data_IF_086610119839
#
_entry.id   IF_086610119839
#
_cell.length_a   1.000
_cell.length_b   1.000
_cell.length_c   1.000
_cell.angle_alpha   90.00
_cell.angle_beta   90.00
_cell.angle_gamma   90.00
#
_symmetry.space_group_name_H-M   'P 1'
#
loop_
_entity.id
_entity.type
_entity.pdbx_description
1 polymer ?
#
# COMPACT_ATOMS: atom_id res chain seq x y z
N UNK A 1 -28.58 5.32 26.80
CA UNK A 1 -27.31 5.98 26.51
C UNK A 1 -26.12 5.31 25.91
N UNK A 2 -26.17 4.63 24.73
CA UNK A 2 -24.55 3.84 25.21
C UNK A 2 -23.64 4.48 24.13
N UNK A 3 -22.85 4.66 25.03
CA UNK A 3 -21.08 5.80 24.65
C UNK A 3 -21.06 4.42 23.39
N UNK A 4 -20.24 5.57 22.52
CA UNK A 4 -20.09 5.18 21.25
C UNK A 4 -18.22 5.29 21.82
N UNK A 5 -17.49 4.39 21.91
CA UNK A 5 -16.05 4.62 22.32
C UNK A 5 -15.72 4.46 20.88
N UNK A 6 -15.15 6.03 20.30
CA UNK A 6 -14.33 6.15 19.27
C UNK A 6 -12.76 5.79 19.37
N UNK A 7 -12.68 5.05 19.00
CA UNK A 7 -11.14 4.53 19.05
C UNK A 7 -10.32 5.27 18.48
N UNK A 8 -9.28 5.75 19.00
CA UNK A 8 -8.69 6.82 18.70
C UNK A 8 -7.00 6.29 17.68
N UNK A 9 -7.44 6.23 16.72
CA UNK A 9 -6.05 5.68 15.70
C UNK A 9 -5.08 6.52 16.18
N UNK A 10 -3.62 6.44 16.73
CA UNK A 10 -2.42 7.46 16.65
C UNK A 10 -2.24 7.05 15.67
N UNK A 11 -2.49 8.27 14.07
CA UNK A 11 -1.53 7.95 13.26
C UNK A 11 -0.13 9.12 13.42
N UNK A 12 1.17 7.80 13.15
CA UNK A 12 2.33 8.57 12.71
C UNK A 12 2.41 9.40 11.27
N UNK A 13 3.12 10.67 11.43
CA UNK A 13 3.79 11.44 10.09
C UNK A 13 5.12 11.01 10.31
N UNK A 14 5.61 10.34 8.91
CA UNK A 14 7.52 10.21 9.06
C UNK A 14 7.78 10.96 7.83
N UNK A 15 8.90 11.63 7.71
CA UNK A 15 9.40 12.40 6.50
C UNK A 15 10.86 11.36 5.95
N UNK A 16 10.90 11.13 5.40
CA UNK A 16 12.52 10.33 4.86
C UNK A 16 13.38 11.06 3.65
N UNK A 17 14.48 10.99 3.50
CA UNK A 17 15.63 12.00 2.68
C UNK A 17 15.58 10.44 1.29
N UNK A 18 15.55 9.11 1.58
CA UNK A 18 16.26 8.27 0.83
C UNK A 18 14.73 7.29 0.40
N UNK A 19 14.81 6.76 -0.86
CA UNK A 19 13.44 6.19 -1.22
C UNK A 19 13.51 4.47 -0.57
N UNK A 20 12.26 4.30 -0.40
CA UNK A 20 12.03 2.81 0.07
C UNK A 20 13.02 1.70 -0.69
N UNK A 21 13.74 0.73 0.43
CA UNK A 21 15.00 -0.33 -0.12
C UNK A 21 14.74 -0.85 -0.73
N UNK A 22 13.37 -1.65 -0.52
CA UNK A 22 12.61 -2.97 -1.33
C UNK A 22 12.42 -2.86 -2.60
N UNK A 23 10.94 -1.78 -3.32
CA UNK A 23 10.91 -1.94 -4.10
C UNK A 23 10.60 0.32 -4.44
N UNK A 24 10.66 0.72 -5.25
CA UNK A 24 9.96 1.87 -6.11
C UNK A 24 9.27 1.70 -7.44
N UNK A 25 8.01 2.45 -7.19
CA UNK A 25 7.36 2.43 -8.67
C UNK A 25 7.48 4.16 -8.62
N UNK A 26 7.87 4.88 -10.62
CA UNK A 26 7.62 6.00 -10.43
C UNK A 26 6.51 5.37 -12.00
N UNK A 27 5.67 7.30 -11.65
CA UNK A 27 4.30 6.64 -12.56
C UNK A 27 4.88 8.36 -13.00
N UNK A 28 5.38 8.06 -14.79
CA UNK A 28 5.62 9.81 -15.03
C UNK A 28 3.99 10.46 -15.67
N UNK A 29 2.83 10.13 -15.83
CA UNK A 29 1.44 10.48 -16.36
C UNK A 29 0.49 9.56 -15.67
N UNK A 30 0.02 10.60 -14.15
CA UNK A 30 -1.22 9.68 -13.58
C UNK A 30 -2.55 9.45 -14.38
N UNK A 31 -3.24 10.18 -15.42
CA UNK A 31 -3.83 10.22 -16.29
C UNK A 31 -3.58 8.86 -16.87
N UNK A 32 -2.82 8.43 -17.30
CA UNK A 32 -2.09 7.31 -18.26
C UNK A 32 -2.36 6.21 -17.10
N UNK A 33 -2.08 5.98 -16.27
CA UNK A 33 -1.87 5.06 -14.99
C UNK A 33 -3.43 4.59 -14.74
N UNK A 34 -4.32 5.93 -14.90
CA UNK A 34 -6.04 5.57 -14.28
C UNK A 34 -6.49 5.13 -15.46
N UNK A 35 -5.88 5.67 -17.05
CA UNK A 35 -6.80 4.80 -17.65
C UNK A 35 -6.20 3.25 -17.84
N UNK A 36 -4.85 3.04 -17.47
CA UNK A 36 -4.13 1.53 -18.11
C UNK A 36 -5.68 1.05 -17.01
N UNK A 37 -5.13 1.17 -15.41
CA UNK A 37 -6.33 0.33 -14.52
C UNK A 37 -7.53 0.23 -14.58
N UNK A 38 -8.00 1.46 -15.48
CA UNK A 38 -9.59 1.40 -15.88
C UNK A 38 -9.46 0.20 -16.95
N UNK A 39 -9.32 -0.27 -17.78
CA UNK A 39 -8.96 -1.49 -18.38
C UNK A 39 -8.36 -2.81 -17.61
N UNK A 40 -8.33 -2.93 -16.16
CA UNK A 40 -7.62 -3.93 -15.69
C UNK A 40 -8.42 -4.15 -14.59
N UNK A 41 -9.86 -4.02 -13.99
CA UNK A 41 -10.16 -4.32 -12.76
C UNK A 41 -9.95 -3.23 -12.18
N UNK A 42 -9.79 -1.79 -12.52
CA UNK A 42 -9.58 -0.96 -11.64
C UNK A 42 -8.49 -0.66 -10.88
N UNK A 43 -7.21 -1.68 -11.34
CA UNK A 43 -6.23 -1.65 -10.93
C UNK A 43 -4.90 -1.90 -11.28
N UNK A 44 -4.17 -1.34 -11.62
CA UNK A 44 -2.73 -1.07 -11.66
C UNK A 44 -1.77 -2.61 -11.31
N UNK A 45 -1.47 -3.28 -11.53
CA UNK A 45 0.10 -4.60 -10.78
C UNK A 45 1.41 -4.07 -11.52
N UNK A 46 2.32 -4.39 -10.25
CA UNK A 46 3.59 -4.26 -10.99
C UNK A 46 3.89 -5.21 -11.06
N UNK A 47 5.15 -5.36 -12.09
CA UNK A 47 6.44 -6.55 -11.90
C UNK A 47 6.71 -6.68 -10.88
N UNK A 48 7.02 -8.69 -10.68
CA UNK A 48 7.68 -9.44 -9.37
C UNK A 48 8.91 -8.33 -8.82
N UNK A 49 9.21 -8.32 -7.47
CA UNK A 49 10.34 -7.59 -6.60
C UNK A 49 10.95 -8.69 -5.72
N UNK A 50 11.76 -8.66 -5.30
CA UNK A 50 12.19 -9.88 -4.40
C UNK A 50 12.49 -8.93 -3.43
N UNK A 51 11.88 -9.40 -1.76
CA UNK A 51 12.45 -8.63 -0.06
C UNK A 51 11.76 -9.75 0.85
N UNK A 52 12.65 -10.26 1.87
CA UNK A 52 12.55 -10.32 2.76
C UNK A 52 12.40 -12.45 2.48
N UNK A 53 13.13 -12.80 0.82
CA UNK A 53 13.19 -14.19 0.90
C UNK A 53 11.67 -14.46 0.09
N UNK A 54 10.70 -13.63 -0.35
CA UNK A 54 9.62 -13.76 -1.12
C UNK A 54 9.75 -12.64 -2.04
N UNK A 55 9.02 -12.99 -3.60
CA UNK A 55 8.52 -12.15 -4.52
C UNK A 55 7.09 -12.07 -4.08
N UNK A 56 6.86 -10.50 -4.75
CA UNK A 56 6.19 -9.69 -4.43
C UNK A 56 5.56 -9.02 -5.35
N UNK A 57 3.67 -8.45 -5.74
CA UNK A 57 4.01 -7.90 -6.45
C UNK A 57 3.46 -6.16 -5.49
N UNK A 58 3.38 -4.66 -6.10
CA UNK A 58 2.42 -4.04 -5.84
C UNK A 58 1.42 -3.59 -6.52
N UNK A 59 0.26 -3.74 -5.87
CA UNK A 59 -1.01 -3.70 -6.33
C UNK A 59 -1.65 -2.29 -6.26
N UNK A 60 -1.67 -0.89 -7.09
CA UNK A 60 -2.35 0.28 -6.89
C UNK A 60 -3.49 0.26 -7.55
N UNK A 61 -4.55 1.07 -7.05
CA UNK A 61 -6.08 1.54 -7.05
C UNK A 61 -6.19 2.81 -7.43
N UNK A 62 -5.77 3.56 -8.84
CA UNK A 62 -5.50 5.00 -8.75
C UNK A 62 -6.66 5.46 -7.82
N UNK A 63 -7.82 4.99 -8.45
CA UNK A 63 -9.14 5.83 -8.02
C UNK A 63 -9.56 5.52 -6.67
N UNK A 64 -8.86 4.23 -6.26
CA UNK A 64 -9.09 3.96 -5.05
C UNK A 64 -9.85 2.45 -5.28
N UNK A 65 -9.62 1.47 -4.12
CA UNK A 65 -10.02 0.20 -3.88
C UNK A 65 -11.86 0.29 -3.98
N UNK A 66 -13.04 -0.08 -4.61
CA UNK A 66 -14.43 0.26 -4.17
C UNK A 66 -14.80 -1.04 -2.95
N UNK A 67 -13.89 -1.91 -2.73
CA UNK A 67 -14.67 -3.05 -2.08
C UNK A 67 -14.13 -2.65 -0.56
N UNK A 68 -13.00 -1.88 -0.14
CA UNK A 68 -12.61 -1.50 1.21
C UNK A 68 -12.35 0.22 1.56
N UNK A 69 -13.34 0.81 1.22
CA UNK A 69 -13.75 1.76 0.92
C UNK A 69 -12.79 2.87 1.08
N UNK A 70 -12.03 2.33 -0.24
CA UNK A 70 -11.16 3.45 -0.71
C UNK A 70 -11.39 4.52 -1.73
N UNK A 71 -12.68 5.01 -1.87
CA UNK A 71 -13.00 6.00 -2.86
C UNK A 71 -12.69 7.47 -2.91
N UNK A 72 -12.30 8.24 -3.17
CA UNK A 72 -11.61 9.26 -3.27
C UNK A 72 -10.40 8.91 -2.80
N UNK A 73 -9.99 8.08 -2.67
CA UNK A 73 -8.52 7.84 -2.75
C UNK A 73 -6.96 7.17 -3.00
N UNK A 74 -6.25 7.32 -3.36
CA UNK A 74 -5.36 6.28 -3.71
C UNK A 74 -5.14 4.91 -3.21
N UNK A 75 -5.78 3.63 -3.02
CA UNK A 75 -5.26 2.30 -2.40
C UNK A 75 -3.92 1.67 -2.91
N UNK A 76 -3.35 1.30 -2.14
CA UNK A 76 -1.75 0.49 -2.46
C UNK A 76 -2.34 -0.81 -1.61
N UNK A 77 -1.34 -1.84 -1.97
CA UNK A 77 -1.34 -3.31 -1.53
C UNK A 77 -0.24 -3.94 -1.86
N UNK A 78 0.56 -4.76 -1.32
CA UNK A 78 1.54 -5.79 -1.23
C UNK A 78 0.80 -7.06 -1.71
N UNK A 79 1.01 -7.68 -2.41
CA UNK A 79 0.32 -9.37 -2.61
C UNK A 79 1.75 -10.67 -2.95
N UNK A 80 1.99 -11.29 -2.12
CA UNK A 80 3.03 -12.14 -2.28
C UNK A 80 3.02 -13.16 -3.41
N UNK A 81 3.48 -13.75 -4.25
CA UNK A 81 3.02 -14.26 -5.56
C UNK A 81 3.22 -15.74 -4.90
N UNK A 82 2.12 -16.42 -5.02
CA UNK A 82 1.93 -17.51 -4.74
C UNK A 82 3.31 -18.77 -5.10
N UNK A 83 3.88 -18.66 -6.25
CA UNK A 83 4.87 -19.46 -6.01
C UNK A 83 5.94 -19.62 -5.36
N UNK A 84 6.21 -18.06 -4.15
CA UNK A 84 7.32 -18.16 -3.26
C UNK A 84 6.96 -18.93 -2.25
N UNK A 85 5.36 -18.91 -1.90
CA UNK A 85 5.03 -19.65 -0.89
C UNK A 85 5.03 -21.55 -0.95
N UNK A 86 4.96 -21.57 -2.18
CA UNK A 86 5.08 -23.49 -2.40
C UNK A 86 6.36 -23.58 -2.15
N UNK A 87 7.55 -22.85 -2.13
CA UNK A 87 8.82 -23.32 -1.93
C UNK A 87 9.09 -23.31 -0.41
N UNK A 88 8.05 -22.45 0.71
CA UNK A 88 8.74 -21.93 2.00
C UNK A 88 7.90 -23.26 2.74
N UNK A 89 8.65 -24.03 3.74
CA UNK A 89 8.07 -24.78 4.58
C UNK A 89 7.24 -24.07 5.45
N UNK A 90 7.41 -22.83 5.46
CA UNK A 90 6.44 -21.68 6.30
C UNK A 90 5.07 -21.50 5.97
N UNK A 91 3.88 -21.97 6.40
CA UNK A 91 2.81 -21.51 5.61
C UNK A 91 2.30 -20.30 5.91
N UNK A 92 3.29 -19.39 6.61
CA UNK A 92 2.51 -18.11 7.43
C UNK A 92 3.69 -17.15 7.57
N UNK A 93 3.34 -16.08 6.74
CA UNK A 93 4.77 -14.82 6.25
C UNK A 93 4.39 -14.00 7.31
N UNK A 94 4.85 -13.28 8.24
CA UNK A 94 5.09 -12.19 8.40
C UNK A 94 5.15 -11.06 7.99
N UNK A 95 5.09 -9.84 8.31
CA UNK A 95 5.29 -9.14 7.32
C UNK A 95 5.05 -7.56 7.83
N UNK A 96 5.99 -6.87 8.07
CA UNK A 96 5.69 -5.45 8.06
C UNK A 96 5.92 -4.68 6.86
N UNK A 97 4.93 -3.92 6.34
CA UNK A 97 4.45 -3.09 5.33
C UNK A 97 4.25 -1.40 5.67
N UNK A 98 5.65 -0.95 5.01
CA UNK A 98 5.47 0.71 4.85
C UNK A 98 4.93 1.30 3.63
N UNK A 99 4.23 1.94 3.31
CA UNK A 99 4.21 2.24 1.77
C UNK A 99 4.93 4.34 2.23
N UNK A 100 5.33 4.23 0.79
CA UNK A 100 5.76 5.98 0.98
C UNK A 100 5.02 6.70 -0.28
N UNK A 101 5.13 8.08 -0.26
CA UNK A 101 4.89 8.55 -1.66
C UNK A 101 5.72 9.49 -1.62
N UNK A 102 6.32 9.82 -2.52
CA UNK A 102 6.90 11.09 -2.80
C UNK A 102 6.64 12.26 -2.97
N UNK A 103 6.98 13.19 -1.99
CA UNK A 103 5.86 14.40 -2.67
C UNK A 103 7.40 15.34 -3.12
N UNK A 104 6.88 15.75 -3.96
CA UNK A 104 7.92 16.73 -4.73
C UNK A 104 8.46 18.17 -4.33
N UNK A 105 7.08 18.50 -3.72
CA UNK A 105 7.35 19.73 -2.85
C UNK A 105 8.06 19.83 -1.85
N UNK A 106 8.36 19.18 -0.74
CA UNK A 106 9.23 18.54 0.09
C UNK A 106 10.44 18.10 -0.47
N UNK A 107 10.71 17.34 -1.47
CA UNK A 107 11.70 16.67 -1.97
C UNK A 107 12.00 15.76 -1.17
N UNK A 108 10.87 14.97 -0.69
CA UNK A 108 11.18 13.75 0.74
C UNK A 108 10.01 12.88 0.18
N UNK A 109 10.27 11.89 1.06
CA UNK A 109 9.17 10.57 0.82
C UNK A 109 8.50 10.30 2.28
N UNK A 110 7.07 10.18 2.24
CA UNK A 110 5.90 10.56 3.16
C UNK A 110 5.72 9.06 3.36
N UNK A 111 5.31 9.32 4.66
CA UNK A 111 4.80 8.02 5.23
C UNK A 111 3.77 7.90 6.32
N UNK A 112 3.10 6.72 6.58
CA UNK A 112 1.68 7.41 7.51
C UNK A 112 1.62 5.90 8.42
N UNK A 113 1.94 5.88 10.11
CA UNK A 113 1.77 4.69 9.95
C UNK A 113 0.94 5.06 11.35
N UNK A 114 0.01 3.66 11.18
CA UNK A 114 -0.87 3.62 12.36
C UNK A 114 -0.15 3.00 13.88
N UNK A 115 -0.17 3.92 14.91
CA UNK A 115 0.74 3.17 16.02
C UNK A 115 0.43 2.24 16.73
N UNK A 116 -0.63 1.26 16.22
CA UNK A 116 -1.29 -0.19 16.63
C UNK A 116 -1.40 -1.14 15.63
N UNK A 117 -0.82 -1.89 16.14
CA UNK A 117 -0.35 -3.39 15.20
C UNK A 117 -2.13 -3.76 14.86
N UNK A 118 -2.88 -3.25 13.80
CA UNK A 118 -3.90 -4.88 13.35
C UNK A 118 -3.33 -5.62 12.77
N UNK A 119 -3.71 -7.01 13.69
CA UNK A 119 -3.39 -8.30 13.86
C UNK A 119 -4.58 -8.78 12.82
N UNK A 120 -4.55 -8.43 10.95
CA UNK A 120 -5.62 -9.30 10.66
C UNK A 120 -5.06 -10.48 9.45
N UNK A 121 -5.98 -11.62 10.12
CA UNK A 121 -5.79 -13.02 9.40
C UNK A 121 -5.44 -12.52 7.78
N UNK A 122 -4.75 -13.54 7.05
CA UNK A 122 -4.74 -14.18 6.20
C UNK A 122 -6.14 -13.48 4.85
N UNK A 123 -5.84 -12.81 3.63
CA UNK A 123 -5.69 -12.87 2.69
C UNK A 123 -4.54 -11.54 1.94
N UNK A 124 -4.65 -11.45 2.08
CA UNK A 124 -4.08 -9.27 1.95
C UNK A 124 -3.79 -8.79 3.01
N UNK A 125 -2.43 -8.06 3.00
CA UNK A 125 -2.19 -7.42 3.95
C UNK A 125 -2.35 -5.34 3.57
N UNK A 126 -2.95 -5.28 4.57
CA UNK A 126 -3.58 -3.99 3.86
C UNK A 126 -3.02 -2.83 4.56
N UNK A 127 -2.13 -1.64 4.08
CA UNK A 127 -2.17 -0.40 4.72
C UNK A 127 -3.11 0.51 3.73
N UNK A 128 -3.74 1.41 4.31
CA UNK A 128 -4.40 2.23 3.92
C UNK A 128 -3.98 3.53 3.73
N UNK A 129 -3.41 4.36 2.93
CA UNK A 129 -2.99 5.61 2.69
C UNK A 129 -4.09 7.02 2.69
N UNK A 130 -4.07 7.40 3.85
CA UNK A 130 -4.93 8.89 3.96
C UNK A 130 -4.79 9.42 3.14
N UNK A 131 -5.37 9.72 1.41
CA UNK A 131 -4.55 10.32 0.58
C UNK A 131 -4.06 11.69 1.32
N UNK A 132 -3.60 12.79 0.00
CA UNK A 132 -3.13 13.88 -0.34
C UNK A 132 -3.48 14.01 -1.43
N UNK A 133 -4.43 15.13 -1.17
CA UNK A 133 -5.28 15.72 -2.50
C UNK A 133 -4.15 16.27 -3.29
N UNK A 134 -3.98 15.74 -4.52
CA UNK A 134 -3.18 16.94 -5.28
C UNK A 134 -3.86 17.82 -5.83
N UNK A 135 -3.37 19.28 -5.05
CA UNK A 135 -3.77 20.13 -6.18
C UNK A 135 -2.60 20.60 -7.44
#
# INVERSE_FOLDING_TARGET
>A
MGSVSAEISTTAKKWRDHPPSSYSLKVDNFKQLEKFASSSDDKYQSRLFSSGGYNWKLIVYPKGNKTDNGKGFISMYVEIDSKSLISAPQREVFAELIFFVYNKKENKYFTVQDVEALQENSDLLREKIVGMSSE
#
